data_IF_847609963962
#
_entry.id   IF_847609963962
#
_cell.length_a   1.000
_cell.length_b   1.000
_cell.length_c   1.000
_cell.angle_alpha   90.00
_cell.angle_beta   90.00
_cell.angle_gamma   90.00
#
_symmetry.space_group_name_H-M   'P 1'
#
loop_
_entity.id
_entity.type
_entity.pdbx_description
1 polymer ?
#
# COMPACT_ATOMS: atom_id res chain seq x y z
N UNK A 1 -32.83 -27.03 24.93
CA UNK A 1 -31.28 -26.80 24.29
C UNK A 1 -31.11 -25.08 23.54
N UNK A 2 -29.89 -24.52 24.31
CA UNK A 2 -29.87 -23.17 24.03
C UNK A 2 -29.32 -23.31 22.93
N UNK A 3 -29.47 -22.64 21.60
CA UNK A 3 -29.48 -22.43 20.51
C UNK A 3 -27.70 -21.45 20.51
N UNK A 4 -26.73 -22.56 19.73
CA UNK A 4 -25.68 -21.52 19.88
C UNK A 4 -26.09 -19.89 18.71
N UNK A 5 -25.10 -19.06 19.27
CA UNK A 5 -25.36 -17.90 18.47
C UNK A 5 -24.35 -18.26 17.17
N UNK A 6 -25.07 -18.06 16.16
CA UNK A 6 -24.22 -18.05 14.94
C UNK A 6 -23.24 -16.68 14.72
N UNK A 7 -22.10 -16.74 14.95
CA UNK A 7 -21.66 -16.04 14.50
C UNK A 7 -21.37 -15.62 13.72
N UNK A 8 -21.84 -13.94 12.75
CA UNK A 8 -21.05 -13.66 11.23
C UNK A 8 -20.19 -13.08 11.44
N UNK A 9 -19.22 -14.14 11.03
CA UNK A 9 -17.93 -13.79 10.97
C UNK A 9 -17.97 -12.82 9.85
N UNK A 10 -18.05 -11.59 9.84
CA UNK A 10 -17.59 -9.99 9.38
C UNK A 10 -16.31 -10.66 8.10
N UNK A 11 -16.35 -10.83 6.71
CA UNK A 11 -15.17 -11.12 6.02
C UNK A 11 -14.55 -10.25 6.54
N UNK A 12 -12.55 -10.16 6.95
CA UNK A 12 -11.86 -9.33 7.26
C UNK A 12 -11.43 -8.30 5.94
N UNK A 13 -12.13 -7.06 6.04
CA UNK A 13 -11.70 -5.77 4.74
C UNK A 13 -10.13 -6.06 4.42
N UNK A 14 -10.58 -6.47 3.37
CA UNK A 14 -8.95 -6.06 2.32
C UNK A 14 -9.46 -5.39 1.47
N UNK A 15 -8.14 -4.33 0.78
CA UNK A 15 -8.30 -3.52 -0.12
C UNK A 15 -7.90 -3.94 -1.21
N UNK A 16 -7.80 -3.96 -2.45
CA UNK A 16 -6.90 -4.02 -3.59
C UNK A 16 -7.04 -2.58 -4.17
N UNK A 17 -5.82 -1.50 -3.87
CA UNK A 17 -5.96 -0.08 -4.62
C UNK A 17 -5.31 -0.40 -5.86
N UNK A 18 -6.08 0.83 -6.80
CA UNK A 18 -5.80 1.12 -7.89
C UNK A 18 -6.49 -0.44 -9.40
N UNK A 19 -7.30 -0.99 -8.40
CA UNK A 19 -7.98 -1.89 -9.14
C UNK A 19 -8.11 -1.84 -10.97
N UNK A 20 -8.12 -0.83 -11.49
CA UNK A 20 -8.73 -0.96 -12.49
C UNK A 20 -9.94 -1.78 -13.35
N UNK A 21 -9.46 -2.37 -13.85
CA UNK A 21 -9.80 -4.33 -14.34
C UNK A 21 -9.68 -5.52 -13.91
N UNK A 22 -8.26 -5.11 -13.20
CA UNK A 22 -7.76 -6.34 -12.07
C UNK A 22 -8.71 -6.55 -10.61
N UNK A 23 -9.51 -6.86 -10.93
CA UNK A 23 -10.54 -6.88 -9.32
C UNK A 23 -10.25 -8.37 -9.27
N UNK A 24 -10.01 -8.14 -7.96
CA UNK A 24 -10.24 -9.53 -6.71
C UNK A 24 -10.88 -10.25 -6.09
N UNK A 25 -11.07 -11.34 -6.21
CA UNK A 25 -12.55 -11.67 -5.81
C UNK A 25 -12.37 -11.97 -4.04
N UNK A 26 -13.28 -11.66 -3.53
CA UNK A 26 -13.03 -11.43 -1.84
C UNK A 26 -11.96 -10.35 -1.12
N UNK A 27 -12.16 -9.35 -2.65
CA UNK A 27 -11.21 -8.11 -1.78
C UNK A 27 -12.33 -6.69 -2.30
N UNK A 28 -12.10 -5.68 -1.67
CA UNK A 28 -12.58 -4.18 -2.06
C UNK A 28 -11.84 -4.07 -2.85
N UNK A 29 -12.20 -4.10 -4.31
CA UNK A 29 -11.59 -3.32 -5.38
C UNK A 29 -11.85 -1.91 -5.40
N UNK A 30 -10.69 -0.87 -4.91
CA UNK A 30 -11.03 0.53 -4.98
C UNK A 30 -10.12 1.29 -5.72
N UNK A 31 -10.69 2.34 -6.74
CA UNK A 31 -10.03 3.10 -7.76
C UNK A 31 -10.66 4.42 -7.65
N UNK A 32 -10.05 5.63 -8.49
CA UNK A 32 -10.61 6.54 -8.58
C UNK A 32 -12.12 6.72 -9.81
N UNK A 33 -12.62 5.75 -10.38
CA UNK A 33 -13.18 5.69 -11.60
C UNK A 33 -13.75 4.76 -11.13
N UNK A 34 -14.94 4.07 -12.29
CA UNK A 34 -15.34 2.62 -12.55
C UNK A 34 -14.59 2.01 -13.80
N UNK A 35 -14.37 0.13 -13.57
CA UNK A 35 -15.43 -0.10 -12.47
C UNK A 35 -14.73 -0.40 -11.43
N UNK A 36 -14.99 -0.29 -9.93
CA UNK A 36 -14.84 -0.35 -8.66
C UNK A 36 -15.60 -0.73 -8.10
N UNK A 37 -15.51 -1.13 -6.76
CA UNK A 37 -16.36 -1.33 -5.16
C UNK A 37 -16.37 -0.05 -4.70
N UNK A 38 -15.43 0.30 -4.61
CA UNK A 38 -15.77 1.85 -4.15
C UNK A 38 -14.42 2.90 -4.84
N UNK A 39 -15.60 3.98 -5.27
CA UNK A 39 -14.85 4.90 -5.97
C UNK A 39 -14.34 5.86 -4.44
N UNK A 40 -12.92 5.94 -4.90
CA UNK A 40 -11.97 6.86 -3.77
C UNK A 40 -11.03 7.47 -4.25
N UNK A 41 -10.80 9.17 -4.03
CA UNK A 41 -9.65 9.51 -4.16
C UNK A 41 -8.55 9.13 -3.44
N UNK A 42 -7.38 8.50 -3.01
CA UNK A 42 -6.60 8.08 -2.40
C UNK A 42 -5.08 8.97 -2.40
N UNK A 43 -5.82 10.68 -2.57
CA UNK A 43 -4.67 11.78 -2.16
C UNK A 43 -5.15 12.47 -1.03
N UNK A 44 -6.68 11.75 -0.91
CA UNK A 44 -7.44 12.40 0.17
C UNK A 44 -7.01 11.93 1.30
N UNK A 45 -7.67 12.03 2.23
CA UNK A 45 -8.36 10.95 3.71
C UNK A 45 -8.70 9.72 3.08
N UNK A 46 -8.26 8.88 3.46
CA UNK A 46 -9.06 6.99 3.00
C UNK A 46 -10.38 6.98 3.80
N UNK A 47 -11.07 6.24 3.16
CA UNK A 47 -12.88 6.40 4.02
C UNK A 47 -12.86 5.16 4.95
N UNK A 48 -11.74 4.76 5.23
CA UNK A 48 -11.97 3.66 6.23
C UNK A 48 -11.49 4.29 7.66
N UNK A 49 -11.76 3.17 8.40
CA UNK A 49 -11.55 3.96 9.80
C UNK A 49 -10.04 3.20 10.57
N UNK A 50 -9.50 3.84 11.33
CA UNK A 50 -8.75 3.60 11.92
C UNK A 50 -8.27 1.92 11.84
N UNK A 51 -7.13 1.64 12.15
CA UNK A 51 -7.13 -0.40 12.32
C UNK A 51 -8.38 -0.78 11.97
N UNK A 52 -8.95 -0.79 11.05
CA UNK A 52 -9.83 -1.12 10.16
C UNK A 52 -9.46 -2.56 9.03
N UNK A 53 -8.49 -2.54 8.15
CA UNK A 53 -8.18 -3.15 7.24
C UNK A 53 -7.12 -4.20 7.68
N UNK A 54 -7.60 -5.50 6.67
CA UNK A 54 -6.94 -6.38 7.37
C UNK A 54 -5.92 -7.16 6.25
N UNK A 55 -5.63 -6.30 5.14
CA UNK A 55 -4.58 -6.71 3.94
C UNK A 55 -4.94 -5.30 3.00
N UNK A 56 -3.52 -4.82 2.40
CA UNK A 56 -3.95 -4.09 1.41
C UNK A 56 -2.82 -4.94 0.12
N UNK A 57 -3.23 -4.48 -0.97
CA UNK A 57 -2.75 -4.78 -2.15
C UNK A 57 -2.41 -3.98 -2.85
N UNK A 58 -1.03 -3.06 -3.34
CA UNK A 58 -1.27 -1.72 -4.47
C UNK A 58 -0.07 -2.23 -5.37
N UNK A 59 -0.61 -2.31 -6.70
CA UNK A 59 0.38 -2.70 -7.68
C UNK A 59 0.09 -1.99 -9.03
N UNK A 60 1.15 -1.38 -8.98
CA UNK A 60 1.30 -0.19 -10.17
C UNK A 60 0.25 0.93 -9.71
N UNK A 61 0.71 1.00 -8.38
CA UNK A 61 -0.40 2.47 -8.58
C UNK A 61 0.27 3.63 -7.47
N UNK A 62 1.47 3.07 -6.52
CA UNK A 62 2.05 4.86 -5.66
C UNK A 62 2.23 5.31 -6.39
N UNK A 63 2.80 5.48 -7.31
CA UNK A 63 3.62 6.10 -8.22
C UNK A 63 2.72 7.05 -8.98
N UNK A 64 1.71 6.81 -9.21
CA UNK A 64 0.55 7.97 -9.44
C UNK A 64 0.11 8.59 -8.13
N UNK A 65 0.68 8.13 -7.06
CA UNK A 65 0.20 8.99 -5.84
C UNK A 65 1.03 10.41 -5.25
N UNK A 66 0.91 11.16 -5.21
CA UNK A 66 1.83 12.73 -5.16
C UNK A 66 2.55 12.64 -4.08
N UNK A 67 2.14 12.12 -2.92
CA UNK A 67 2.78 12.01 -1.80
C UNK A 67 3.01 11.11 -0.91
N UNK A 68 4.40 10.13 -1.12
CA UNK A 68 4.62 9.23 -0.62
C UNK A 68 4.29 8.87 0.77
N UNK A 69 4.74 10.12 1.53
CA UNK A 69 4.51 10.07 2.84
C UNK A 69 2.82 9.77 3.40
N UNK A 70 1.64 10.60 3.29
CA UNK A 70 0.41 10.78 2.71
C UNK A 70 -0.14 9.24 2.88
N UNK A 71 0.69 8.49 1.37
CA UNK A 71 0.31 7.64 1.30
C UNK A 71 0.75 5.98 2.11
N UNK A 72 1.67 6.06 2.48
CA UNK A 72 2.42 5.35 3.20
C UNK A 72 1.74 5.94 4.97
N UNK A 73 1.50 6.93 5.18
CA UNK A 73 0.53 7.45 6.46
C UNK A 73 -0.57 6.77 6.70
N UNK A 74 -2.04 6.55 5.40
CA UNK A 74 -3.14 6.35 5.28
C UNK A 74 -2.94 4.56 5.20
N UNK A 75 -2.30 4.07 4.63
CA UNK A 75 -2.06 2.59 4.58
C UNK A 75 -1.89 2.40 5.84
N UNK A 76 -0.92 2.39 6.46
CA UNK A 76 -0.62 2.61 8.38
C UNK A 76 -1.85 3.15 9.01
N UNK A 77 -2.52 4.07 8.91
CA UNK A 77 -3.34 4.40 9.61
C UNK A 77 -4.87 3.20 9.73
N UNK A 78 -4.98 2.83 8.38
CA UNK A 78 -6.71 1.94 8.30
C UNK A 78 -6.21 0.83 8.43
N UNK A 79 -5.08 0.14 8.60
CA UNK A 79 -4.21 -1.07 8.54
C UNK A 79 -4.57 -1.55 10.31
N UNK A 80 -4.82 -3.08 10.56
CA UNK A 80 -4.65 -3.36 11.79
C UNK A 80 -3.36 -3.98 11.89
N UNK A 81 -3.15 -4.20 13.34
CA UNK A 81 -1.51 -4.23 14.00
C UNK A 81 -1.45 -5.92 13.14
N UNK A 82 -0.37 -5.95 12.51
CA UNK A 82 0.01 -7.05 11.85
C UNK A 82 -0.42 -7.41 10.32
N UNK A 83 -1.58 -6.69 9.97
CA UNK A 83 -1.95 -6.59 8.46
C UNK A 83 -0.76 -6.58 7.62
N UNK A 84 -0.72 -6.91 6.29
CA UNK A 84 0.22 -6.72 5.25
C UNK A 84 -0.30 -5.90 4.17
N UNK A 85 1.03 -5.00 3.73
CA UNK A 85 0.70 -4.09 2.77
C UNK A 85 1.53 -5.13 1.56
N UNK A 86 0.82 -5.68 0.31
CA UNK A 86 1.74 -6.07 -0.41
C UNK A 86 2.04 -4.84 -1.34
N UNK A 87 3.12 -4.73 -1.91
CA UNK A 87 3.85 -3.60 -3.10
C UNK A 87 4.46 -3.68 -3.86
N UNK A 88 3.66 -3.26 -4.92
CA UNK A 88 4.60 -3.57 -6.23
C UNK A 88 4.69 -2.45 -7.00
N UNK A 89 5.77 -1.45 -7.40
CA UNK A 89 6.09 -0.70 -7.71
C UNK A 89 7.38 -0.44 -9.01
N UNK A 90 7.27 0.27 -9.95
CA UNK A 90 8.02 0.60 -10.90
C UNK A 90 9.49 1.38 -10.28
N UNK A 91 10.74 1.14 -10.80
CA UNK A 91 12.12 2.15 -9.47
C UNK A 91 12.42 2.86 -10.76
N UNK A 92 13.20 3.66 -10.17
CA UNK A 92 14.23 4.85 -11.10
C UNK A 92 15.23 4.06 -11.44
N UNK A 93 15.35 2.87 -11.59
CA UNK A 93 16.23 1.71 -11.87
C UNK A 93 16.19 1.56 -13.05
N UNK A 94 14.93 1.57 -13.76
CA UNK A 94 14.57 1.24 -15.50
C UNK A 94 13.82 2.51 -15.54
N UNK A 95 13.23 2.27 -17.11
CA UNK A 95 12.44 3.31 -18.05
C UNK A 95 11.37 3.15 -17.48
N UNK A 96 10.45 1.88 -16.91
CA UNK A 96 8.87 2.08 -15.91
C UNK A 96 8.38 3.27 -15.32
N UNK A 97 9.24 3.77 -14.90
CA UNK A 97 9.41 5.01 -13.22
C UNK A 97 8.97 6.26 -13.94
N UNK A 98 9.57 6.39 -15.64
CA UNK A 98 9.45 7.47 -16.59
C UNK A 98 8.23 7.20 -17.36
N UNK A 99 8.16 6.33 -18.28
CA UNK A 99 7.75 6.09 -19.31
C UNK A 99 6.00 6.17 -19.75
N UNK A 100 5.58 6.32 -18.04
CA UNK A 100 4.22 6.75 -18.27
C UNK A 100 3.93 8.35 -17.35
N UNK A 101 2.80 9.20 -18.27
CA UNK A 101 3.39 10.54 -18.38
C UNK A 101 2.58 11.25 -17.40
N UNK A 102 1.98 9.84 -16.29
CA UNK A 102 0.99 10.05 -15.15
C UNK A 102 1.69 9.71 -14.72
N UNK A 103 2.91 8.66 -13.91
CA UNK A 103 3.71 8.53 -13.12
C UNK A 103 4.49 10.28 -12.33
N UNK A 104 3.75 10.54 -11.09
CA UNK A 104 4.31 11.96 -10.28
C UNK A 104 4.93 11.40 -9.10
N UNK A 105 5.24 10.46 -9.07
CA UNK A 105 5.99 9.71 -7.54
C UNK A 105 7.20 8.94 -8.35
N UNK A 106 8.48 9.13 -8.09
CA UNK A 106 9.54 8.35 -8.41
C UNK A 106 9.90 7.55 -7.33
N UNK A 107 10.31 6.10 -7.60
CA UNK A 107 10.60 5.24 -6.28
C UNK A 107 11.90 4.60 -6.21
N UNK A 108 12.57 4.05 -5.02
CA UNK A 108 13.69 3.76 -5.37
C UNK A 108 13.75 2.44 -4.59
N UNK A 109 14.26 1.63 -3.92
CA UNK A 109 14.12 0.25 -3.11
C UNK A 109 14.37 0.61 -1.62
N UNK A 110 15.18 2.31 -1.51
CA UNK A 110 15.89 2.52 -0.76
C UNK A 110 14.50 3.94 0.25
N UNK A 111 13.65 4.26 -0.47
CA UNK A 111 12.25 4.90 0.08
C UNK A 111 11.74 4.06 1.24
N UNK A 112 11.66 2.49 1.22
CA UNK A 112 11.33 1.76 2.29
C UNK A 112 11.95 2.04 3.37
N UNK A 113 13.25 2.37 3.57
CA UNK A 113 13.99 2.97 4.78
C UNK A 113 13.03 3.95 6.22
N UNK A 114 12.75 4.99 5.24
CA UNK A 114 11.89 5.74 5.92
C UNK A 114 10.54 5.27 6.45
N UNK A 115 9.86 4.16 5.95
CA UNK A 115 8.30 3.55 6.59
C UNK A 115 9.02 2.44 7.32
N UNK A 116 10.58 1.89 7.54
CA UNK A 116 10.37 0.26 8.36
C UNK A 116 10.82 0.48 9.42
N UNK A 117 10.19 0.43 10.82
CA UNK A 117 11.06 0.41 12.51
C UNK A 117 12.26 0.13 12.12
N UNK A 118 12.64 -0.96 11.44
CA UNK A 118 14.32 -0.78 11.68
C UNK A 118 15.36 -0.07 11.13
N UNK A 119 15.40 0.32 10.43
CA UNK A 119 16.37 1.80 9.31
C UNK A 119 16.46 2.35 10.11
N UNK A 120 17.57 2.92 10.07
CA UNK A 120 18.21 4.53 10.67
C UNK A 120 17.67 5.46 10.88
N UNK A 121 17.00 5.64 9.06
CA UNK A 121 16.42 6.73 8.29
C UNK A 121 14.96 6.97 8.86
N UNK A 122 14.02 5.52 9.21
CA UNK A 122 13.01 5.82 9.83
C UNK A 122 13.30 6.66 11.89
N UNK A 123 14.39 5.77 12.08
CA UNK A 123 14.51 6.39 13.47
C UNK A 123 15.05 7.77 13.49
N UNK A 124 15.50 7.86 12.25
CA UNK A 124 15.82 10.21 12.39
C UNK A 124 15.03 10.69 12.15
N UNK A 125 14.16 10.44 11.43
CA UNK A 125 13.43 11.31 10.18
C UNK A 125 12.00 11.12 10.40
N UNK A 126 11.16 10.41 10.87
CA UNK A 126 9.99 10.14 11.11
C UNK A 126 9.06 11.58 11.55
N UNK A 127 9.82 11.59 12.44
CA UNK A 127 9.17 12.85 13.79
C UNK A 127 9.07 13.92 12.71
N UNK A 128 10.28 14.30 11.78
CA UNK A 128 11.02 15.66 11.53
C UNK A 128 9.81 15.84 9.98
N UNK A 129 9.80 14.57 9.46
CA UNK A 129 8.83 14.53 8.25
C UNK A 129 7.68 14.38 8.10
N UNK A 130 6.91 14.01 9.10
CA UNK A 130 5.43 13.72 9.65
C UNK A 130 5.50 12.77 9.36
N UNK A 131 6.27 11.70 9.12
CA UNK A 131 5.80 10.41 8.93
C UNK A 131 5.69 9.37 10.00
N UNK A 132 4.43 8.86 10.38
CA UNK A 132 3.49 8.14 10.83
C UNK A 132 3.51 6.71 11.13
N UNK A 133 3.60 6.33 9.61
CA UNK A 133 4.00 4.66 9.14
C UNK A 133 5.10 4.11 9.75
N UNK A 134 4.46 3.02 10.30
CA UNK A 134 5.63 2.01 10.98
C UNK A 134 5.12 0.54 10.53
N UNK A 135 6.14 0.54 9.80
CA UNK A 135 5.78 -0.96 9.07
C UNK A 135 7.43 -1.65 9.65
N UNK A 136 7.09 -3.48 9.34
CA UNK A 136 8.27 -3.86 9.13
C UNK A 136 8.64 -4.90 7.98
N UNK A 137 9.79 -4.73 7.25
CA UNK A 137 9.60 -5.44 6.32
C UNK A 137 10.14 -6.88 5.99
N UNK A 138 8.88 -7.97 5.81
CA UNK A 138 9.00 -8.87 5.89
C UNK A 138 9.69 -9.98 4.36
N UNK A 139 9.35 -9.31 3.33
CA UNK A 139 10.02 -9.59 1.81
C UNK A 139 10.36 -8.23 1.26
N UNK A 140 11.59 -8.30 0.67
CA UNK A 140 11.61 -7.47 -0.63
C UNK A 140 12.19 -7.91 -1.62
N UNK A 141 11.84 -7.91 -2.84
CA UNK A 141 12.82 -8.37 -4.34
C UNK A 141 12.72 -6.95 -4.96
N UNK A 142 13.79 -7.06 -5.52
CA UNK A 142 13.75 -5.63 -6.69
C UNK A 142 14.29 -6.67 -8.01
N UNK A 143 13.45 -6.49 -9.10
CA UNK A 143 13.70 -7.38 -10.37
C UNK A 143 13.47 -6.61 -11.49
N UNK A 144 14.75 -6.92 -12.69
CA UNK A 144 14.23 -6.53 -14.19
C UNK A 144 13.31 -7.10 -14.54
N UNK A 145 12.36 -6.52 -15.61
CA UNK A 145 11.31 -7.25 -16.22
C UNK A 145 11.96 -6.47 -17.63
N UNK A 146 10.89 -7.19 -18.48
CA UNK A 146 11.63 -6.94 -20.40
C UNK A 146 11.68 -5.30 -20.45
N UNK A 147 12.48 -4.58 -21.71
CA UNK A 147 12.57 -3.08 -21.73
C UNK A 147 12.88 -2.56 -20.61
N UNK A 148 14.12 -2.83 -20.09
CA UNK A 148 14.84 -2.20 -19.23
C UNK A 148 13.84 -1.42 -18.21
N UNK A 149 12.38 -2.69 -17.59
CA UNK A 149 11.51 -1.97 -16.52
C UNK A 149 12.27 -2.73 -15.18
N UNK A 150 12.60 -1.40 -13.98
CA UNK A 150 12.54 -2.48 -12.59
C UNK A 150 11.53 -2.13 -11.94
N UNK A 151 11.44 -3.49 -11.04
CA UNK A 151 9.88 -3.16 -10.02
C UNK A 151 10.75 -3.39 -8.74
N UNK A 152 9.91 -2.78 -8.00
CA UNK A 152 9.97 -3.73 -6.38
C UNK A 152 8.80 -3.94 -5.83
N UNK A 153 8.78 -5.08 -5.54
CA UNK A 153 7.77 -5.52 -4.77
C UNK A 153 8.56 -5.89 -3.20
N UNK A 154 7.44 -5.77 -2.25
CA UNK A 154 8.06 -5.49 -0.83
C UNK A 154 6.21 -6.13 0.03
N UNK A 155 6.55 -6.59 0.61
CA UNK A 155 5.83 -7.63 1.97
C UNK A 155 5.62 -6.57 3.04
N UNK A 156 5.33 -5.81 3.45
CA UNK A 156 5.39 -4.75 4.62
C UNK A 156 4.11 -5.35 5.50
N UNK A 157 4.88 -5.26 7.05
CA UNK A 157 3.81 -5.68 8.17
C UNK A 157 3.57 -4.67 8.65
N UNK A 158 2.04 -4.00 8.81
CA UNK A 158 1.80 -2.94 10.15
C UNK A 158 2.26 -2.99 11.66
N UNK A 159 3.07 -2.32 11.82
CA UNK A 159 3.30 -2.02 13.26
C UNK A 159 2.75 -0.90 14.28
N UNK A 160 1.49 -1.31 15.05
CA UNK A 160 1.26 -0.23 15.84
C UNK A 160 1.89 0.29 16.99
#
# INVERSE_FOLDING_TARGET
>A
MAARPISIEHEALRLNLGCSDAHVKGWTNVDRCEPADVIADLSQRWPWNDSSVAAIKSWDIFEHMVSKIHTMNECHRVMKPGAKLDLFIPTTDGRGAFQDPTHVSFWTPNDLFYFVETYVEWQRFHVAYGITARFRCIEQTHLEYPNKVWKLRAILECVK
#
